data_IF_651130266145
#
_entry.id   IF_651130266145
#
_cell.length_a   1.000
_cell.length_b   1.000
_cell.length_c   1.000
_cell.angle_alpha   90.00
_cell.angle_beta   90.00
_cell.angle_gamma   90.00
#
_symmetry.space_group_name_H-M   'P 1'
#
loop_
_entity.id
_entity.type
_entity.pdbx_description
1 polymer ?
#
# COMPACT_ATOMS: atom_id res chain seq x y z
N UNK A 1 -10.84 -3.85 8.80
CA UNK A 1 -9.14 -4.13 9.83
C UNK A 1 -9.22 -3.01 10.29
N UNK A 2 -8.68 -1.81 8.66
CA UNK A 2 -8.61 -0.67 8.13
C UNK A 2 -9.48 0.45 7.28
N UNK A 3 -9.53 1.13 8.04
CA UNK A 3 -10.81 2.33 7.25
C UNK A 3 -10.41 3.38 7.34
N UNK A 4 -9.99 4.17 5.79
CA UNK A 4 -9.97 5.49 5.43
C UNK A 4 -10.71 6.50 5.01
N UNK A 5 -11.73 6.79 5.13
CA UNK A 5 -12.80 7.27 5.17
C UNK A 5 -12.78 9.16 4.88
N UNK A 6 -12.92 9.67 3.69
CA UNK A 6 -12.49 11.32 3.08
C UNK A 6 -11.11 11.61 3.64
N UNK A 7 -9.73 10.91 3.44
CA UNK A 7 -8.76 11.25 4.47
C UNK A 7 -8.07 12.23 3.92
N UNK A 8 -7.64 13.30 4.39
CA UNK A 8 -6.91 14.40 3.64
C UNK A 8 -5.46 14.87 4.80
N UNK A 9 -4.86 14.94 3.60
CA UNK A 9 -3.79 15.38 4.60
C UNK A 9 -3.26 16.82 3.48
N UNK A 10 -2.65 17.82 4.44
CA UNK A 10 -1.59 18.79 4.00
C UNK A 10 -1.23 19.14 4.73
N UNK A 11 0.82 19.49 4.19
CA UNK A 11 1.81 19.97 4.49
C UNK A 11 2.31 21.08 4.57
N UNK A 12 2.54 21.80 5.08
CA UNK A 12 2.74 23.32 5.30
C UNK A 12 4.31 23.24 4.94
N UNK A 13 4.97 23.85 4.02
CA UNK A 13 6.36 24.08 3.79
C UNK A 13 6.70 25.18 3.23
N UNK A 14 7.24 25.90 4.72
CA UNK A 14 7.54 27.26 4.23
C UNK A 14 6.48 28.18 3.88
N UNK A 15 5.75 28.64 3.03
CA UNK A 15 4.87 29.72 2.90
C UNK A 15 3.35 28.94 1.36
N UNK A 16 4.36 27.40 1.47
CA UNK A 16 3.21 26.68 0.28
C UNK A 16 2.41 25.53 1.23
N UNK A 17 1.30 25.32 0.59
CA UNK A 17 0.62 24.23 1.65
C UNK A 17 0.48 22.81 0.55
N UNK A 18 0.80 21.67 0.88
CA UNK A 18 1.39 20.53 -0.52
C UNK A 18 -0.13 19.94 0.29
N UNK A 19 -1.05 19.68 -0.73
CA UNK A 19 -2.22 18.88 -0.31
C UNK A 19 -1.63 16.94 -1.31
N UNK A 20 -1.24 16.55 0.30
CA UNK A 20 -0.46 14.88 -0.19
C UNK A 20 -2.03 14.02 0.04
N UNK A 21 -2.54 13.72 0.59
CA UNK A 21 -4.16 12.96 0.47
C UNK A 21 -5.46 14.23 0.22
N UNK A 22 -6.15 13.61 -0.65
CA UNK A 22 -7.53 14.69 -1.15
C UNK A 22 -8.77 13.89 -1.00
N UNK A 23 -9.02 13.69 -0.07
CA UNK A 23 -10.48 13.01 0.51
C UNK A 23 -10.41 11.39 0.05
N UNK A 24 -9.36 10.78 0.21
CA UNK A 24 -8.97 9.29 0.26
C UNK A 24 -9.69 8.26 1.03
N UNK A 25 -10.86 7.98 0.04
CA UNK A 25 -11.23 6.40 0.85
C UNK A 25 -10.55 4.76 0.59
N UNK A 26 -10.17 3.98 1.57
CA UNK A 26 -9.56 3.03 1.63
C UNK A 26 -10.29 2.37 2.52
N UNK A 27 -10.54 0.74 2.15
CA UNK A 27 -10.95 -0.27 3.43
C UNK A 27 -9.92 -1.39 3.28
N UNK A 28 -9.49 -1.85 4.33
CA UNK A 28 -8.41 -3.08 4.11
C UNK A 28 -9.02 -4.08 5.20
N UNK A 29 -9.08 -5.42 4.76
CA UNK A 29 -9.78 -6.35 5.40
C UNK A 29 -8.39 -7.42 6.40
N UNK A 30 -9.24 -8.03 7.53
CA UNK A 30 -8.33 -8.66 8.49
C UNK A 30 -7.50 -9.56 7.62
N UNK A 31 -6.36 -9.92 7.50
CA UNK A 31 -5.51 -10.97 7.19
C UNK A 31 -5.30 -10.43 5.65
N UNK A 32 -5.49 -9.47 5.36
CA UNK A 32 -5.60 -9.21 3.53
C UNK A 32 -4.15 -8.77 3.61
N UNK A 33 -3.22 -8.90 2.17
CA UNK A 33 -2.48 -8.33 1.70
C UNK A 33 -2.46 -7.66 0.60
N UNK A 34 -2.45 -5.74 0.65
CA UNK A 34 -3.22 -5.22 -0.26
C UNK A 34 -1.62 -4.34 -0.40
N UNK A 35 -1.21 -4.08 -2.21
CA UNK A 35 -0.68 -3.18 -2.21
C UNK A 35 -1.03 -1.69 -2.91
N UNK A 36 -0.43 -0.73 -2.70
CA UNK A 36 -0.40 0.54 -3.06
C UNK A 36 0.48 0.82 -4.18
N UNK A 37 -0.25 1.41 -5.23
CA UNK A 37 1.10 1.68 -6.31
C UNK A 37 0.40 2.86 -6.89
N UNK A 38 1.52 3.34 -7.09
CA UNK A 38 1.32 4.72 -7.95
C UNK A 38 2.79 5.64 -7.96
N UNK A 39 2.56 6.96 -8.64
CA UNK A 39 3.81 7.77 -9.26
C UNK A 39 4.41 7.91 -8.19
N UNK A 40 5.53 8.14 -8.04
CA UNK A 40 6.33 9.34 -7.17
C UNK A 40 5.39 10.12 -6.61
N UNK A 41 5.66 10.83 -5.91
CA UNK A 41 4.77 12.12 -4.79
C UNK A 41 3.08 11.72 -4.42
N UNK A 42 2.78 10.83 -5.47
CA UNK A 42 1.15 10.26 -5.18
C UNK A 42 0.31 10.39 -3.71
N UNK A 43 1.29 10.18 -2.69
CA UNK A 43 0.68 10.85 -1.33
C UNK A 43 0.97 8.96 -0.45
N UNK A 44 1.71 8.02 -1.45
CA UNK A 44 1.33 6.84 -0.70
C UNK A 44 1.87 6.80 0.28
N UNK A 45 2.91 7.25 0.70
CA UNK A 45 4.16 7.03 2.17
C UNK A 45 3.48 7.56 3.04
N UNK A 46 2.91 8.76 2.71
CA UNK A 46 2.29 9.68 3.23
C UNK A 46 0.83 9.29 4.32
N UNK A 47 -0.25 8.08 3.29
CA UNK A 47 -0.62 7.20 3.66
C UNK A 47 -0.60 6.23 4.82
N UNK A 48 0.40 5.51 4.37
CA UNK A 48 1.20 4.57 5.18
C UNK A 48 1.99 5.16 6.45
N UNK A 49 2.17 6.26 6.72
CA UNK A 49 1.96 7.06 7.98
C UNK A 49 1.23 7.28 8.32
N UNK A 50 0.18 8.05 7.96
CA UNK A 50 -1.34 8.14 8.70
C UNK A 50 -1.79 7.15 9.36
N UNK A 51 -2.07 5.70 8.63
CA UNK A 51 -2.01 4.29 9.23
C UNK A 51 -1.45 3.85 9.95
N UNK A 52 -0.26 3.90 10.32
CA UNK A 52 0.45 3.75 10.95
C UNK A 52 0.84 4.76 12.06
N UNK A 53 -0.22 5.62 12.39
CA UNK A 53 0.22 5.93 13.77
C UNK A 53 1.46 7.46 13.82
N UNK A 54 2.42 7.63 12.70
CA UNK A 54 2.96 8.31 12.71
C UNK A 54 2.98 10.01 12.17
N UNK A 55 1.98 10.23 11.79
CA UNK A 55 0.93 10.87 11.38
C UNK A 55 -0.52 11.68 11.48
N UNK A 56 -1.04 12.63 11.85
CA UNK A 56 -2.33 12.67 12.17
C UNK A 56 -2.38 13.29 10.94
N UNK A 57 -3.90 13.28 10.19
CA UNK A 57 -4.78 13.26 9.26
C UNK A 57 -5.09 14.94 9.43
N UNK A 58 -5.49 15.99 8.53
CA UNK A 58 -5.82 16.89 8.39
C UNK A 58 -6.82 17.46 8.00
N UNK A 59 -8.09 16.37 7.92
CA UNK A 59 -9.23 16.08 7.73
C UNK A 59 -9.69 14.61 7.46
N UNK A 60 -10.38 13.95 7.53
CA UNK A 60 -11.37 12.72 7.49
C UNK A 60 -11.16 11.65 8.52
N UNK A 61 -11.30 10.61 8.27
CA UNK A 61 -11.25 9.42 9.96
C UNK A 61 -10.50 8.36 8.95
N UNK A 62 -9.39 7.84 10.16
CA UNK A 62 -8.67 6.29 10.16
C UNK A 62 -8.69 5.29 11.05
N UNK A 63 -9.69 4.62 11.00
CA UNK A 63 -10.25 3.29 11.94
C UNK A 63 -9.53 2.10 11.83
N UNK A 64 -8.60 1.88 12.90
CA UNK A 64 -8.18 0.65 13.25
C UNK A 64 -8.48 -0.27 14.02
N UNK A 65 -8.86 -1.42 13.76
CA UNK A 65 -9.76 -2.24 14.60
C UNK A 65 -11.32 -1.43 15.24
N UNK A 66 -11.49 -0.40 14.58
CA UNK A 66 -12.54 0.21 15.01
C UNK A 66 -12.31 1.55 16.12
N UNK A 67 -11.03 1.71 16.26
CA UNK A 67 -10.58 3.03 16.90
C UNK A 67 -10.13 3.98 15.85
N UNK A 68 -10.58 5.30 15.86
CA UNK A 68 -10.21 6.47 15.18
C UNK A 68 -8.86 6.36 15.86
N UNK A 69 -8.16 6.83 15.41
CA UNK A 69 -6.47 7.42 15.29
C UNK A 69 -6.20 9.00 15.76
N UNK A 70 -7.30 9.51 15.14
CA UNK A 70 -7.48 11.33 15.12
C UNK A 70 -8.11 11.33 16.30
N UNK A 71 -8.21 10.64 17.12
CA UNK A 71 -8.96 11.03 18.50
C UNK A 71 -7.80 10.62 19.64
N UNK A 72 -6.54 9.74 19.27
CA UNK A 72 -5.88 9.15 20.10
C UNK A 72 -4.80 10.47 20.58
N UNK A 73 -4.17 10.57 21.60
CA UNK A 73 -3.28 11.28 22.62
C UNK A 73 -2.09 10.48 22.10
N UNK A 74 -0.95 11.35 21.80
CA UNK A 74 0.12 11.24 21.55
C UNK A 74 0.85 9.50 22.31
N UNK A 75 0.30 9.34 23.74
CA UNK A 75 1.09 8.16 24.55
C UNK A 75 0.26 7.42 24.03
N UNK A 76 -1.66 7.50 23.50
CA UNK A 76 -2.21 6.00 22.80
C UNK A 76 -1.17 5.95 21.47
N UNK A 77 -1.20 6.98 20.61
CA UNK A 77 -0.71 6.48 19.53
C UNK A 77 0.67 6.04 19.95
N UNK A 78 1.98 6.17 20.71
CA UNK A 78 2.93 5.19 21.54
C UNK A 78 2.42 3.94 21.74
N UNK A 79 1.39 3.68 21.96
CA UNK A 79 0.69 2.31 22.37
C UNK A 79 0.30 1.52 21.09
N UNK A 80 -0.92 2.18 20.28
CA UNK A 80 -0.38 1.78 19.25
C UNK A 80 0.44 1.71 18.28
N UNK A 81 1.57 2.40 18.29
CA UNK A 81 2.62 2.03 16.86
C UNK A 81 3.58 0.65 17.60
N UNK A 82 3.67 0.77 19.34
CA UNK A 82 4.08 -0.43 19.86
C UNK A 82 3.41 -1.91 19.70
N UNK A 83 2.51 -2.04 19.76
CA UNK A 83 1.42 -3.43 20.04
C UNK A 83 0.48 -3.89 18.99
N UNK A 84 0.07 -2.86 17.58
CA UNK A 84 -0.55 -2.90 16.75
C UNK A 84 -0.32 -2.89 15.27
N UNK A 85 0.91 -2.08 15.20
CA UNK A 85 2.07 -1.94 14.21
C UNK A 85 3.28 -2.35 13.95
N UNK A 86 3.69 -2.52 12.90
CA UNK A 86 4.80 -2.76 12.45
C UNK A 86 5.33 -2.31 10.75
N UNK A 87 6.44 -1.65 11.10
CA UNK A 87 6.63 -0.79 10.15
C UNK A 87 8.01 -1.52 9.36
N UNK A 88 8.34 -1.62 7.84
CA UNK A 88 9.14 -2.05 7.26
C UNK A 88 9.79 -0.52 6.35
N UNK A 89 10.76 -0.38 6.38
CA UNK A 89 10.81 1.39 5.36
C UNK A 89 12.06 0.97 4.59
N UNK A 90 11.39 1.54 3.42
CA UNK A 90 12.49 1.53 2.18
C UNK A 90 13.90 1.14 2.45
N UNK A 91 14.54 1.84 3.19
CA UNK A 91 16.07 1.72 3.43
C UNK A 91 15.95 1.05 4.90
N UNK A 92 16.19 -0.36 4.47
CA UNK A 92 16.70 -1.41 6.14
C UNK A 92 17.14 -0.41 7.46
N UNK A 93 18.06 0.15 7.02
CA UNK A 93 18.73 0.99 7.94
C UNK A 93 18.15 1.82 9.04
N UNK A 94 16.86 1.91 8.06
CA UNK A 94 15.90 2.93 9.60
C UNK A 94 15.29 1.71 10.53
N UNK A 95 15.16 0.50 9.76
CA UNK A 95 14.85 -0.22 11.21
C UNK A 95 16.04 -0.85 11.92
N UNK A 96 17.41 -0.49 11.92
CA UNK A 96 18.74 -1.37 12.25
C UNK A 96 19.54 -0.24 12.94
N UNK A 97 20.05 -0.69 13.89
CA UNK A 97 21.01 0.14 14.61
C UNK A 97 22.43 -0.67 14.14
N UNK A 98 23.16 0.11 13.69
CA UNK A 98 24.48 -0.29 13.01
C UNK A 98 25.62 -1.97 13.52
N UNK A 99 25.58 -1.03 14.57
CA UNK A 99 26.42 -1.79 15.88
C UNK A 99 25.96 -3.06 16.49
N UNK A 100 24.65 -3.73 16.51
CA UNK A 100 23.64 -4.48 17.09
C UNK A 100 23.45 -5.49 16.23
N UNK A 101 23.39 -6.69 16.69
CA UNK A 101 23.66 -8.04 15.65
C UNK A 101 22.08 -8.16 15.58
N UNK A 102 21.90 -9.26 14.06
CA UNK A 102 20.09 -9.53 13.73
C UNK A 102 19.45 -9.41 15.61
N UNK A 103 20.31 -10.39 15.95
CA UNK A 103 19.40 -11.33 17.27
C UNK A 103 18.87 -10.18 18.37
N UNK A 104 20.23 -8.94 18.47
CA UNK A 104 19.73 -7.85 19.24
C UNK A 104 19.03 -6.78 18.51
N UNK A 105 18.80 -6.66 17.11
CA UNK A 105 17.92 -5.12 16.36
C UNK A 105 16.25 -6.40 16.54
N UNK A 106 16.15 -7.56 16.48
CA UNK A 106 15.19 -8.08 16.61
C UNK A 106 14.43 -8.02 18.38
N UNK A 107 15.38 -8.27 18.96
CA UNK A 107 14.92 -8.08 20.65
C UNK A 107 14.80 -6.81 21.16
N UNK A 108 15.16 -5.61 20.42
CA UNK A 108 15.45 -4.25 21.08
C UNK A 108 13.77 -3.88 21.46
N UNK A 109 12.91 -3.95 20.35
CA UNK A 109 11.31 -3.18 20.20
C UNK A 109 10.85 -3.98 21.65
N UNK A 110 10.82 -5.51 21.78
CA UNK A 110 10.70 -5.84 22.50
C UNK A 110 11.51 -5.91 24.34
N UNK A 111 12.05 -5.41 24.37
CA UNK A 111 12.87 -4.82 25.68
C UNK A 111 12.18 -3.49 26.05
N UNK A 112 12.22 -2.53 24.75
CA UNK A 112 11.50 -1.26 24.95
C UNK A 112 9.96 -1.23 25.47
N UNK A 113 9.16 -2.60 24.94
CA UNK A 113 8.20 -3.43 25.83
C UNK A 113 8.24 -3.91 26.67
N UNK A 114 8.97 -4.16 27.33
CA UNK A 114 9.72 -4.81 28.62
C UNK A 114 8.91 -5.97 28.66
N UNK A 115 8.98 -6.82 27.72
CA UNK A 115 8.58 -8.49 28.11
C UNK A 115 9.48 -8.93 29.09
N UNK A 116 9.84 -9.92 29.12
CA UNK A 116 10.70 -10.91 30.02
C UNK A 116 11.72 -11.46 28.92
N UNK A 117 12.76 -11.14 29.49
CA UNK A 117 13.94 -11.66 28.88
C UNK A 117 13.96 -13.13 28.18
N UNK A 118 13.06 -14.37 28.84
CA UNK A 118 13.32 -15.66 28.47
C UNK A 118 11.75 -15.67 26.81
N UNK A 119 10.67 -14.60 27.54
CA UNK A 119 9.71 -14.55 26.04
C UNK A 119 10.76 -13.86 24.60
N UNK A 120 11.40 -13.07 25.33
CA UNK A 120 12.66 -12.33 23.85
C UNK A 120 13.28 -13.42 23.34
N UNK A 121 14.04 -14.02 24.12
CA UNK A 121 15.11 -14.66 23.70
C UNK A 121 14.16 -16.25 22.61
N UNK A 122 12.84 -16.54 23.07
CA UNK A 122 12.24 -17.32 22.60
C UNK A 122 11.70 -16.95 20.73
N UNK A 123 11.30 -15.71 21.02
CA UNK A 123 10.30 -14.93 19.94
C UNK A 123 11.48 -14.32 19.40
N UNK A 124 12.83 -14.39 19.64
CA UNK A 124 13.75 -13.54 18.28
C UNK A 124 14.00 -14.85 17.57
N UNK A 125 14.54 -15.95 18.08
CA UNK A 125 14.45 -17.13 17.42
C UNK A 125 13.34 -17.76 16.75
N UNK A 126 12.15 -17.62 16.90
CA UNK A 126 11.18 -18.29 16.04
C UNK A 126 11.01 -16.91 14.82
N UNK A 127 11.64 -15.30 14.96
CA UNK A 127 11.21 -14.75 13.94
C UNK A 127 12.21 -14.66 13.37
N UNK A 128 13.71 -14.72 13.40
CA UNK A 128 14.79 -14.90 12.42
C UNK A 128 14.50 -16.57 11.80
N UNK A 129 13.85 -17.53 12.22
CA UNK A 129 13.62 -18.79 11.69
C UNK A 129 12.59 -18.16 10.33
N UNK A 130 11.70 -17.50 11.23
CA UNK A 130 10.37 -17.28 9.92
C UNK A 130 10.75 -16.58 9.00
N UNK A 131 11.80 -15.96 9.22
CA UNK A 131 12.49 -14.98 7.69
C UNK A 131 13.72 -15.54 7.28
N UNK A 132 14.19 -17.04 7.64
CA UNK A 132 15.38 -17.56 7.17
C UNK A 132 16.75 -17.26 7.80
N UNK A 133 16.78 -16.67 8.86
CA UNK A 133 17.84 -15.86 9.17
C UNK A 133 18.59 -16.19 10.37
N UNK A 134 18.33 -17.47 10.58
CA UNK A 134 19.08 -18.34 11.88
C UNK A 134 20.47 -18.51 12.15
N UNK A 135 20.96 -19.08 11.02
CA UNK A 135 22.28 -18.89 10.78
C UNK A 135 23.03 -17.69 10.79
N UNK A 136 22.54 -16.73 10.30
CA UNK A 136 23.05 -15.51 10.35
C UNK A 136 22.65 -14.18 12.15
N UNK A 137 21.94 -15.09 13.32
CA UNK A 137 21.73 -14.13 14.04
C UNK A 137 22.47 -13.38 14.63
N UNK A 138 23.83 -13.61 14.79
CA UNK A 138 24.66 -13.18 15.43
C UNK A 138 25.84 -12.26 14.57
N UNK A 139 25.43 -12.07 12.91
CA UNK A 139 25.81 -10.59 12.42
C UNK A 139 25.68 -9.34 12.24
N UNK A 140 26.58 -8.27 12.30
CA UNK A 140 25.72 -7.40 12.61
C UNK A 140 25.19 -6.46 11.28
N UNK A 141 24.56 -5.52 10.99
CA UNK A 141 23.73 -5.28 9.65
C UNK A 141 24.86 -4.88 8.25
N UNK A 142 26.47 -4.65 8.91
CA UNK A 142 27.88 -4.69 7.61
C UNK A 142 27.84 -5.87 7.18
N UNK A 143 27.55 -7.09 7.79
CA UNK A 143 28.12 -8.22 7.24
C UNK A 143 26.82 -8.96 6.45
N UNK A 144 25.43 -8.44 6.38
CA UNK A 144 24.60 -8.93 5.89
C UNK A 144 24.48 -8.31 4.33
N UNK A 145 23.86 -8.92 3.49
CA UNK A 145 23.74 -8.68 1.89
C UNK A 145 22.38 -7.47 2.56
N UNK A 146 21.56 -6.76 1.40
CA UNK A 146 20.66 -5.67 1.61
C UNK A 146 19.26 -6.77 1.62
N UNK A 147 19.23 -7.58 1.28
CA UNK A 147 18.11 -8.74 1.33
C UNK A 147 18.04 -9.37 2.60
N UNK A 148 19.15 -9.73 3.26
CA UNK A 148 19.19 -10.24 4.79
C UNK A 148 18.87 -9.19 5.57
N UNK A 149 19.64 -7.77 5.70
CA UNK A 149 19.12 -6.54 6.29
C UNK A 149 17.35 -6.46 6.29
N UNK A 150 17.15 -6.54 5.09
CA UNK A 150 15.54 -6.34 4.56
C UNK A 150 15.15 -7.45 5.82
N UNK A 151 15.12 -8.64 5.73
CA UNK A 151 14.17 -9.45 6.20
C UNK A 151 14.51 -9.45 7.95
N UNK A 152 15.74 -9.15 8.66
CA UNK A 152 16.22 -8.76 9.64
C UNK A 152 15.05 -7.37 9.85
N UNK A 153 15.01 -6.08 8.83
CA UNK A 153 13.96 -5.42 9.46
C UNK A 153 12.53 -5.52 9.62
N UNK A 154 11.99 -6.86 8.76
CA UNK A 154 10.64 -7.96 8.80
C UNK A 154 10.52 -8.07 10.05
N UNK A 155 11.55 -8.89 10.60
CA UNK A 155 11.58 -9.59 11.50
C UNK A 155 11.33 -8.47 12.84
N UNK A 156 12.04 -7.39 12.96
CA UNK A 156 11.83 -6.24 13.97
C UNK A 156 10.77 -6.04 13.85
N UNK A 157 10.00 -5.69 12.62
CA UNK A 157 8.51 -5.24 12.36
C UNK A 157 7.72 -6.10 12.91
N UNK A 158 7.91 -7.78 13.41
CA UNK A 158 7.32 -8.41 13.91
C UNK A 158 7.29 -8.78 15.40
N UNK A 159 8.75 -7.80 15.93
CA UNK A 159 8.57 -8.48 16.97
C UNK A 159 8.00 -8.50 18.24
N UNK A 160 6.46 -7.48 18.46
CA UNK A 160 5.77 -7.33 19.23
C UNK A 160 4.64 -7.51 18.92
N UNK A 161 4.35 -8.86 17.91
CA UNK A 161 3.08 -8.77 17.54
C UNK A 161 2.29 -8.52 16.99
N UNK A 162 2.63 -7.23 15.83
CA UNK A 162 1.18 -6.63 15.81
C UNK A 162 0.37 -6.91 15.02
N UNK A 163 -0.79 -6.40 14.39
CA UNK A 163 -1.83 -7.23 13.45
C UNK A 163 -1.30 -6.54 12.16
N UNK A 164 -1.28 -5.22 11.84
CA UNK A 164 -0.72 -4.81 10.50
C UNK A 164 0.20 -4.40 10.66
N UNK A 165 1.07 -5.16 9.35
CA UNK A 165 2.64 -4.67 8.98
C UNK A 165 2.30 -3.29 7.61
N UNK A 166 3.13 -2.54 7.48
CA UNK A 166 3.17 -1.17 6.84
C UNK A 166 4.31 -1.37 5.90
N UNK A 167 4.72 -1.56 5.06
CA UNK A 167 5.75 -2.05 4.24
C UNK A 167 6.13 -0.74 3.14
N UNK A 168 6.89 0.11 3.39
CA UNK A 168 6.85 1.63 2.59
C UNK A 168 8.12 1.05 1.39
N UNK A 169 7.60 0.77 0.36
CA UNK A 169 8.93 0.80 -0.77
C UNK A 169 9.59 -1.06 -0.31
N UNK A 170 9.16 -2.13 0.32
CA UNK A 170 10.01 -2.78 0.76
C UNK A 170 11.09 -3.09 -0.42
N UNK A 171 11.40 -3.21 -1.09
CA UNK A 171 12.00 -3.82 -2.48
C UNK A 171 12.60 -2.71 -3.43
N UNK A 172 12.51 -1.33 -3.10
CA UNK A 172 13.10 -0.61 -3.98
C UNK A 172 14.62 -0.70 -4.42
N UNK A 173 15.53 -0.90 -3.38
CA UNK A 173 16.70 -1.15 -3.39
C UNK A 173 17.13 -2.30 -3.32
N UNK A 174 16.74 -3.62 -4.36
CA UNK A 174 16.77 -4.43 -4.25
C UNK A 174 16.83 -5.41 -5.71
N UNK A 175 17.60 -6.13 -6.25
CA UNK A 175 17.57 -6.97 -6.89
C UNK A 175 16.18 -7.96 -7.16
N UNK A 176 15.79 -7.89 -8.90
CA UNK A 176 14.29 -8.56 -9.08
C UNK A 176 14.22 -9.75 -8.61
N UNK A 177 15.52 -10.88 -8.14
CA UNK A 177 15.91 -11.90 -7.54
C UNK A 177 15.13 -11.77 -5.82
N UNK A 178 16.22 -11.00 -5.48
CA UNK A 178 16.00 -10.64 -4.23
C UNK A 178 15.13 -10.12 -3.84
N UNK A 179 14.08 -9.27 -4.82
CA UNK A 179 12.99 -8.79 -4.28
C UNK A 179 12.11 -9.52 -4.17
N UNK A 180 11.98 -11.29 -5.11
CA UNK A 180 10.78 -11.68 -5.04
C UNK A 180 11.27 -12.38 -3.49
N UNK A 181 12.40 -13.01 -3.43
CA UNK A 181 12.46 -13.86 -2.26
C UNK A 181 11.75 -12.63 -0.73
N UNK A 182 11.54 -11.69 -0.81
CA UNK A 182 10.88 -11.14 0.43
C UNK A 182 9.40 -10.69 0.18
N UNK A 183 9.06 -10.71 -1.28
CA UNK A 183 7.53 -11.23 -1.35
C UNK A 183 7.26 -12.35 -1.11
N UNK A 184 7.98 -13.37 -1.03
CA UNK A 184 7.33 -14.94 -0.84
C UNK A 184 7.52 -14.84 0.90
N UNK A 185 8.94 -14.28 1.36
CA UNK A 185 8.35 -13.73 2.78
C UNK A 185 7.40 -13.22 3.61
N UNK A 186 6.86 -12.15 2.89
CA UNK A 186 5.74 -11.80 3.39
C UNK A 186 4.34 -12.45 3.26
N UNK A 187 4.04 -13.38 2.03
CA UNK A 187 3.17 -13.79 1.38
C UNK A 187 3.11 -14.98 2.50
N UNK A 188 4.14 -15.67 2.96
CA UNK A 188 4.09 -16.73 4.03
C UNK A 188 3.56 -16.48 5.41
N UNK A 189 4.30 -15.49 5.90
CA UNK A 189 4.11 -14.56 7.11
C UNK A 189 2.55 -13.79 6.93
N UNK A 190 2.29 -13.35 6.46
CA UNK A 190 0.78 -12.93 6.12
C UNK A 190 -0.42 -14.63 6.07
N UNK A 191 -0.08 -15.32 5.70
CA UNK A 191 -0.22 -16.83 5.87
C UNK A 191 -0.50 -17.20 6.96
N UNK A 192 1.23 -17.65 7.63
CA UNK A 192 0.95 -18.45 8.91
C UNK A 192 0.50 -17.34 10.03
N UNK A 193 0.41 -15.91 10.27
CA UNK A 193 0.35 -15.32 11.28
C UNK A 193 -1.34 -14.93 11.29
N UNK A 194 -1.65 -14.92 10.01
CA UNK A 194 -3.14 -14.55 9.80
C UNK A 194 -2.98 -13.03 10.13
N UNK A 195 -1.67 -12.50 9.44
CA UNK A 195 -1.39 -11.07 9.28
C UNK A 195 -1.77 -9.99 8.18
N UNK A 196 -2.72 -8.87 8.50
CA UNK A 196 -2.84 -7.69 7.11
C UNK A 196 -1.59 -6.84 7.02
N UNK A 197 -1.32 -6.91 5.90
CA UNK A 197 -0.51 -6.43 5.18
C UNK A 197 -0.06 -5.49 4.69
N UNK A 198 0.05 -4.21 4.48
CA UNK A 198 0.18 -2.95 3.77
C UNK A 198 1.10 -2.47 2.86
N UNK A 199 1.40 -2.68 1.77
CA UNK A 199 2.98 -2.60 1.20
C UNK A 199 2.26 -1.17 -0.27
N UNK A 200 3.34 -0.10 -0.08
CA UNK A 200 3.34 0.63 -0.60
C UNK A 200 4.74 0.36 -1.40
N UNK A 201 4.28 0.50 -2.81
CA UNK A 201 5.52 0.33 -3.88
C UNK A 201 5.19 0.98 -5.07
N UNK A 202 6.32 1.20 -6.18
CA UNK A 202 5.79 1.47 -7.44
C UNK A 202 6.34 0.34 -8.55
N UNK A 203 6.17 -0.90 -8.28
CA UNK A 203 6.54 -2.17 -9.01
C UNK A 203 5.13 -2.19 -9.70
N UNK A 204 4.89 -3.01 -10.48
CA UNK A 204 3.71 -3.21 -11.34
C UNK A 204 3.84 -4.64 -10.80
N UNK A 205 4.90 -5.17 -11.07
CA UNK A 205 4.69 -6.93 -10.81
C UNK A 205 4.60 -7.06 -9.35
N UNK A 206 3.98 -6.54 -8.15
CA UNK A 206 3.52 -6.60 -7.10
C UNK A 206 2.34 -7.62 -6.88
N UNK A 207 1.73 -7.01 -8.22
CA UNK A 207 -0.15 -7.89 -8.27
C UNK A 207 -0.13 -9.21 -8.55
N UNK A 208 1.41 -9.82 -8.45
CA UNK A 208 0.86 -11.77 -8.35
C UNK A 208 1.48 -12.15 -7.14
N UNK A 209 1.47 -11.08 -6.34
CA UNK A 209 2.17 -11.77 -4.65
C UNK A 209 0.95 -11.21 -3.44
N UNK A 210 0.08 -10.36 -4.11
CA UNK A 210 -0.67 -9.96 -3.15
C UNK A 210 -1.89 -10.00 -3.89
N UNK A 211 -3.49 -10.06 -2.54
CA UNK A 211 -4.67 -10.26 -2.56
C UNK A 211 -5.17 -9.21 -3.65
N UNK A 212 -5.10 -7.81 -3.40
CA UNK A 212 -5.29 -6.76 -4.06
C UNK A 212 -4.49 -5.63 -4.49
N UNK A 213 -4.29 -4.89 -5.41
CA UNK A 213 -4.02 -3.82 -5.52
C UNK A 213 -4.29 -2.41 -5.64
N UNK A 214 -4.18 -1.99 -5.03
CA UNK A 214 -5.25 -0.11 -5.12
C UNK A 214 -4.03 1.27 -5.74
N UNK A 215 -4.64 1.23 -6.71
CA UNK A 215 -3.69 2.60 -7.40
C UNK A 215 -4.42 3.69 -7.08
N UNK A 216 -3.35 4.76 -6.50
CA UNK A 216 -3.20 5.87 -5.93
C UNK A 216 -2.90 7.40 -7.37
N UNK A 217 -3.43 7.97 -7.11
CA UNK A 217 -3.13 9.58 -7.99
C UNK A 217 -3.21 10.73 -7.48
N UNK A 218 -2.69 11.49 -7.63
CA UNK A 218 -2.92 13.26 -6.81
C UNK A 218 -3.58 12.81 -5.54
N UNK A 219 -2.91 11.83 -4.59
CA UNK A 219 -3.44 11.48 -3.00
C UNK A 219 -5.30 11.12 -3.18
N UNK A 220 -5.64 10.62 -4.42
CA UNK A 220 -6.89 9.73 -4.44
C UNK A 220 -6.76 8.21 -4.67
N UNK A 221 -7.65 7.49 -4.31
CA UNK A 221 -7.73 6.23 -5.09
C UNK A 221 -8.47 6.29 -6.40
N UNK A 222 -7.84 5.68 -7.70
CA UNK A 222 -8.10 5.45 -8.70
C UNK A 222 -8.49 4.05 -9.24
N UNK A 223 -7.94 3.16 -9.14
CA UNK A 223 -8.38 1.82 -9.63
C UNK A 223 -8.03 0.61 -8.51
N UNK A 224 -8.86 -0.27 -9.07
CA UNK A 224 -8.22 -1.89 -7.51
C UNK A 224 -8.04 -2.75 -8.76
N UNK A 225 -7.46 -3.57 -8.23
CA UNK A 225 -7.22 -4.43 -9.71
C UNK A 225 -7.06 -5.50 -7.90
N UNK A 226 -8.02 -7.02 -8.22
CA UNK A 226 -8.01 -7.82 -7.46
C UNK A 226 -7.77 -9.45 -7.91
N UNK A 227 -7.05 -9.79 -7.54
CA UNK A 227 -6.67 -11.36 -7.68
C UNK A 227 -7.97 -12.25 -7.76
N UNK A 228 -8.26 -12.78 -8.87
CA UNK A 228 -9.44 -14.06 -8.73
C UNK A 228 -8.54 -15.34 -8.78
N UNK A 229 -8.63 -15.95 -7.51
CA UNK A 229 -8.41 -17.50 -6.70
C UNK A 229 -8.81 -18.36 -7.94
N UNK A 230 -7.70 -18.69 -8.84
CA UNK A 230 -8.31 -20.25 -9.79
C UNK A 230 -8.27 -21.01 -8.72
N UNK A 231 -8.99 -22.37 -9.46
CA UNK A 231 -9.13 -23.60 -8.49
C UNK A 231 -7.53 -24.44 -9.11
N UNK A 232 -6.71 -24.63 -8.24
CA UNK A 232 -5.49 -25.68 -7.84
C UNK A 232 -5.24 -26.32 -8.97
N UNK A 233 -4.84 -25.80 -10.06
CA UNK A 233 -4.39 -26.75 -11.20
C UNK A 233 -2.94 -27.71 -10.79
N UNK A 234 -2.93 -28.68 -11.28
CA UNK A 234 -2.11 -29.67 -10.46
C UNK A 234 -0.58 -29.95 -11.35
N UNK A 235 -0.66 -28.76 -12.60
CA UNK A 235 0.66 -28.84 -13.21
C UNK A 235 1.58 -28.12 -12.60
N UNK A 236 3.21 -28.58 -11.93
CA UNK A 236 4.01 -27.53 -11.45
C UNK A 236 4.10 -26.72 -11.99
N UNK A 237 5.05 -26.79 -13.25
CA UNK A 237 5.87 -26.05 -13.96
C UNK A 237 5.54 -24.94 -15.43
N UNK A 238 4.00 -24.39 -15.11
CA UNK A 238 3.74 -23.05 -15.73
C UNK A 238 3.61 -21.83 -15.27
N UNK A 239 4.38 -20.94 -16.06
CA UNK A 239 3.81 -20.05 -14.59
C UNK A 239 2.61 -19.53 -14.80
N UNK A 240 1.85 -20.12 -14.11
CA UNK A 240 0.17 -19.49 -13.29
C UNK A 240 0.12 -18.21 -14.25
N UNK A 241 -0.28 -17.66 -15.55
CA UNK A 241 -1.17 -16.17 -15.78
C UNK A 241 -1.95 -16.12 -14.76
N UNK A 242 -1.97 -15.10 -13.70
CA UNK A 242 -2.90 -14.58 -12.45
C UNK A 242 -3.51 -13.88 -13.35
N UNK A 243 -5.06 -14.54 -12.94
CA UNK A 243 -6.10 -13.78 -13.31
C UNK A 243 -6.48 -12.91 -12.19
N UNK A 244 -6.95 -11.55 -13.15
CA UNK A 244 -6.87 -10.31 -12.52
C UNK A 244 -8.26 -9.47 -12.91
N UNK A 245 -9.04 -8.99 -12.14
CA UNK A 245 -9.82 -8.72 -11.93
C UNK A 245 -9.84 -6.39 -11.66
N UNK A 246 -9.47 -5.89 -12.50
CA UNK A 246 -9.36 -4.68 -12.94
C UNK A 246 -10.89 -4.16 -13.27
N UNK A 247 -11.01 -3.04 -11.65
CA UNK A 247 -12.68 -2.85 -10.82
C UNK A 247 -11.78 -1.03 -11.07
N UNK A 248 -12.98 -0.32 -11.28
CA UNK A 248 -13.08 1.42 -11.19
C UNK A 248 -13.39 1.43 -9.52
N UNK A 249 -12.82 2.29 -9.01
CA UNK A 249 -13.32 2.72 -7.53
C UNK A 249 -14.38 3.67 -7.90
N UNK A 250 -15.63 3.65 -6.91
CA UNK A 250 -16.59 4.83 -6.26
C UNK A 250 -15.85 5.46 -5.24
N UNK A 251 -16.42 6.64 -5.04
CA UNK A 251 -16.04 6.85 -3.79
C UNK A 251 -18.00 7.22 -2.76
N UNK A 252 -17.79 7.95 -1.61
CA UNK A 252 -18.92 7.52 -0.86
C UNK A 252 -20.38 8.05 -1.64
N UNK A 253 -19.61 8.98 -2.39
CA UNK A 253 -20.93 10.14 -3.10
C UNK A 253 -21.45 9.50 -4.42
N UNK A 254 -20.91 7.94 -4.50
CA UNK A 254 -21.08 7.72 -5.83
C UNK A 254 -19.91 8.15 -7.14
N UNK A 255 -19.06 8.71 -7.53
CA UNK A 255 -18.39 9.37 -8.00
C UNK A 255 -17.77 7.77 -8.90
N UNK A 256 -17.51 8.05 -9.90
CA UNK A 256 -16.76 7.14 -10.91
C UNK A 256 -15.44 8.10 -11.25
N UNK A 257 -14.27 7.36 -10.84
CA UNK A 257 -12.78 7.53 -10.89
C UNK A 257 -12.13 7.44 -12.50
N UNK A 258 -12.06 7.27 -13.80
CA UNK A 258 -11.71 6.44 -14.96
C UNK A 258 -10.57 7.16 -14.78
N UNK A 259 -9.40 6.35 -14.87
CA UNK A 259 -8.18 6.87 -15.42
C UNK A 259 -8.01 7.51 -16.68
N UNK A 260 -6.97 8.59 -16.46
CA UNK A 260 -6.40 9.41 -17.43
C UNK A 260 -5.87 9.09 -18.96
N UNK A 261 -5.73 7.93 -18.78
CA UNK A 261 -4.86 6.91 -20.14
C UNK A 261 -6.38 6.26 -20.69
N UNK A 262 -7.53 6.15 -20.07
CA UNK A 262 -9.06 5.74 -20.83
C UNK A 262 -9.77 6.76 -21.35
N UNK A 263 -9.50 7.95 -20.48
CA UNK A 263 -10.24 9.25 -21.25
C UNK A 263 -9.56 10.20 -22.32
N UNK A 264 -8.02 9.52 -22.19
CA UNK A 264 -7.09 10.31 -23.66
C UNK A 264 -7.02 9.27 -24.62
N UNK A 265 -7.38 7.96 -24.38
CA UNK A 265 -7.80 7.04 -25.05
C UNK A 265 -8.76 7.13 -26.44
N UNK A 266 -10.03 7.25 -25.34
CA UNK A 266 -11.45 7.67 -25.63
C UNK A 266 -12.09 8.67 -26.19
N UNK A 267 -10.96 9.85 -26.07
CA UNK A 267 -11.13 11.31 -26.15
C UNK A 267 -12.21 12.02 -24.97
N UNK A 268 -12.39 11.74 -24.21
CA UNK A 268 -13.30 12.23 -23.18
C UNK A 268 -12.85 13.10 -22.28
N UNK A 269 -13.46 14.02 -22.24
CA UNK A 269 -13.15 15.36 -21.66
C UNK A 269 -13.99 15.78 -20.40
N UNK A 270 -14.44 16.93 -20.42
CA UNK A 270 -14.72 17.41 -18.68
C UNK A 270 -16.14 16.79 -18.90
N UNK A 271 -16.65 16.48 -20.23
CA UNK A 271 -18.53 16.13 -20.30
C UNK A 271 -17.86 14.43 -20.85
N UNK A 272 -19.00 13.38 -20.65
CA UNK A 272 -19.26 12.27 -20.86
C UNK A 272 -20.70 12.18 -20.92
N UNK A 273 -20.87 11.12 -22.29
CA UNK A 273 -22.51 10.70 -22.59
C UNK A 273 -22.53 9.58 -21.57
N UNK A 274 -23.85 9.13 -20.77
CA UNK A 274 -23.72 7.80 -20.22
C UNK A 274 -25.28 7.51 -21.07
N UNK A 275 -25.12 6.28 -21.26
CA UNK A 275 -26.22 5.32 -22.01
C UNK A 275 -26.79 4.36 -21.29
N UNK A 276 -27.56 4.20 -21.03
CA UNK A 276 -28.33 2.54 -20.13
C UNK A 276 -28.30 1.43 -21.12
N UNK A 277 -27.41 0.79 -21.07
CA UNK A 277 -27.34 -1.22 -21.85
C UNK A 277 -27.92 -2.35 -20.82
N UNK A 278 -29.04 -3.21 -21.61
CA UNK A 278 -29.36 -4.36 -20.77
C UNK A 278 -28.29 -5.02 -19.27
N UNK A 279 -27.18 -4.25 -20.12
CA UNK A 279 -25.66 -5.51 -19.18
C UNK A 279 -25.59 -4.00 -18.06
N UNK A 280 -25.62 -3.20 -18.03
CA UNK A 280 -25.19 -1.81 -17.68
C UNK A 280 -24.86 -0.31 -17.51
N UNK A 281 -24.25 0.56 -18.21
CA UNK A 281 -24.26 1.86 -18.32
C UNK A 281 -23.09 1.75 -18.87
N UNK A 282 -22.81 2.75 -19.98
CA UNK A 282 -22.11 2.80 -21.36
C UNK A 282 -21.55 4.37 -20.75
N UNK A 283 -20.18 4.61 -21.40
CA UNK A 283 -19.65 5.72 -20.85
C UNK A 283 -19.11 6.31 -22.23
N UNK A 284 -19.37 7.51 -22.97
CA UNK A 284 -18.66 7.89 -24.23
C UNK A 284 -18.67 9.34 -24.12
N UNK A 285 -17.38 9.66 -25.22
CA UNK A 285 -16.90 11.17 -25.29
C UNK A 285 -18.16 12.03 -25.63
N UNK A 286 -18.63 13.25 -24.78
CA UNK A 286 -19.75 13.82 -25.35
C UNK A 286 -19.48 14.38 -26.69
N UNK A 287 -20.25 13.96 -27.98
CA UNK A 287 -19.79 14.53 -29.20
C UNK A 287 -19.32 16.00 -29.20
N UNK A 288 -18.22 16.66 -29.69
CA UNK A 288 -17.66 17.34 -29.91
C UNK A 288 -19.21 17.69 -31.25
N UNK A 289 -19.68 18.25 -31.32
CA UNK A 289 -20.74 19.06 -32.58
C UNK A 289 -19.78 19.59 -33.57
N UNK A 290 -18.96 19.25 -34.52
CA UNK A 290 -18.60 19.61 -35.60
C UNK A 290 -19.49 19.44 -36.63
N UNK A 291 -20.71 20.09 -36.87
CA UNK A 291 -21.77 20.05 -37.93
C UNK A 291 -22.47 21.44 -38.79
N UNK A 292 -22.21 22.26 -39.36
CA UNK A 292 -23.26 23.50 -39.76
C UNK A 292 -23.36 24.61 -39.35
N UNK A 293 -22.05 25.31 -40.27
CA UNK A 293 -22.10 26.71 -40.95
C UNK A 293 -20.77 27.30 -41.05
N UNK A 294 -21.03 26.66 -42.19
CA UNK A 294 -20.18 27.56 -43.52
C UNK A 294 -20.53 26.53 -44.57
N UNK A 295 -21.73 27.28 -44.95
CA UNK A 295 -22.50 27.40 -46.13
C UNK A 295 -23.91 27.99 -46.55
N UNK A 296 -23.61 29.34 -46.14
CA UNK A 296 -24.88 30.34 -46.41
C UNK A 296 -24.43 31.97 -46.51
N UNK A 297 -23.08 32.52 -47.28
CA UNK A 297 -22.95 33.65 -47.49
C UNK A 297 -22.11 33.93 -48.80
N UNK A 298 -22.34 33.13 -49.84
CA UNK A 298 -22.20 33.64 -51.32
C UNK A 298 -23.37 33.38 -51.99
N UNK A 299 -24.23 34.44 -51.52
CA UNK A 299 -25.06 34.94 -52.57
C UNK A 299 -25.57 36.24 -52.59
N UNK A 300 -26.00 37.16 -53.52
CA UNK A 300 -26.25 38.63 -53.36
C UNK A 300 -25.23 39.87 -53.05
N UNK A 301 -24.41 40.16 -53.86
CA UNK A 301 -25.05 41.65 -54.35
C UNK A 301 -24.52 42.13 -55.67
N UNK A 302 -25.17 41.83 -56.58
CA UNK A 302 -25.41 42.73 -58.04
C UNK A 302 -25.22 43.82 -57.23
#
# INVERSE_FOLDING_TARGET
>A
MVVCDGLVKIYRVADREVVALQGLELTVDPGEMLAIVGPSGAGKSTLLNVIGGLDRPSAGRVLVDGANLADFSDGALDHYRRERTGFVWQLPGRNLVSYLTARENVALPMVVARLPARVRRQRVAELLEAVGLSDRADHVPARLSGGEQQRVAIAIALANRPRLLLADEPTGELDSATARVIYETFRRLNEALGLTILIVTHDPGIIGWVDRVVAIRDGKTSTETRQIPKPKSQIPDQIEEVQTEELVVLDSAGRLQVPREYLEEYDIGDRARLERTPEGILIRPAQVGRQGDRETRRGERR
#
